data_IF_079807546936
#
_entry.id   IF_079807546936
#
_cell.length_a   1.000
_cell.length_b   1.000
_cell.length_c   1.000
_cell.angle_alpha   90.00
_cell.angle_beta   90.00
_cell.angle_gamma   90.00
#
_symmetry.space_group_name_H-M   'P 1'
#
loop_
_entity.id
_entity.type
_entity.pdbx_description
1 polymer ?
#
# COMPACT_ATOMS: atom_id res chain seq x y z
N UNK A 1 -10.80 -21.06 16.37
CA UNK A 1 -9.52 -20.31 15.91
C UNK A 1 -9.83 -20.39 14.33
N UNK A 2 -11.12 -19.46 14.36
CA UNK A 2 -11.44 -19.28 12.66
C UNK A 2 -10.28 -19.07 11.11
N UNK A 3 -10.14 -19.85 10.87
CA UNK A 3 -9.21 -20.16 9.54
C UNK A 3 -8.71 -18.81 8.60
N UNK A 4 -8.13 -17.51 9.10
CA UNK A 4 -8.07 -16.45 8.55
C UNK A 4 -7.04 -16.21 7.52
N UNK A 5 -6.28 -17.76 7.53
CA UNK A 5 -5.41 -17.52 6.97
C UNK A 5 -5.16 -17.46 5.22
N UNK A 6 -5.88 -17.07 4.83
CA UNK A 6 -6.28 -16.32 3.23
C UNK A 6 -5.66 -15.06 3.02
N UNK A 7 -6.76 -14.59 4.42
CA UNK A 7 -6.52 -12.78 4.47
C UNK A 7 -5.64 -12.73 4.88
N UNK A 8 -4.74 -13.01 5.71
CA UNK A 8 -3.76 -13.09 6.25
C UNK A 8 -2.55 -12.76 5.05
N UNK A 9 -2.48 -14.10 4.25
CA UNK A 9 -1.12 -14.29 3.12
C UNK A 9 -1.46 -13.60 2.16
N UNK A 10 -2.88 -13.18 1.64
CA UNK A 10 -3.30 -12.03 0.53
C UNK A 10 -2.37 -10.68 1.10
N UNK A 11 -2.70 -10.61 2.40
CA UNK A 11 -2.35 -9.40 3.00
C UNK A 11 -0.66 -9.28 2.96
N UNK A 12 0.22 -10.07 3.31
CA UNK A 12 1.50 -10.39 3.41
C UNK A 12 1.70 -10.15 2.17
N UNK A 13 1.45 -11.05 0.65
CA UNK A 13 2.16 -11.08 -0.09
C UNK A 13 1.92 -9.75 -0.86
N UNK A 14 0.78 -8.69 -0.56
CA UNK A 14 0.38 -7.71 -1.29
C UNK A 14 1.69 -6.34 -0.33
N UNK A 15 1.49 -6.65 1.12
CA UNK A 15 2.68 -6.16 1.65
C UNK A 15 4.30 -6.65 0.85
N UNK A 16 4.59 -7.68 0.39
CA UNK A 16 5.73 -7.74 -0.43
C UNK A 16 5.97 -7.13 -1.22
N UNK A 17 4.70 -7.39 -2.14
CA UNK A 17 4.98 -7.00 -3.61
C UNK A 17 5.13 -5.75 -3.40
N UNK A 18 4.23 -4.41 -2.09
CA UNK A 18 4.56 -3.01 -2.00
C UNK A 18 6.18 -2.92 -1.55
N UNK A 19 6.41 -3.69 -0.51
CA UNK A 19 8.46 -3.65 -0.12
C UNK A 19 8.93 -3.91 -1.76
N UNK A 20 8.98 -4.62 -2.73
CA UNK A 20 9.19 -4.38 -3.95
C UNK A 20 9.14 -3.38 -4.47
N UNK A 21 8.33 -2.89 -4.47
CA UNK A 21 7.61 -1.68 -5.34
C UNK A 21 8.59 -0.32 -4.42
N UNK A 22 8.54 -0.09 -3.16
CA UNK A 22 9.86 0.57 -2.52
C UNK A 22 10.86 0.56 -3.15
N UNK A 23 11.38 -0.59 -2.99
CA UNK A 23 12.86 -0.82 -3.32
C UNK A 23 13.03 -0.11 -5.08
N UNK A 24 12.29 -0.35 -5.94
CA UNK A 24 12.36 -0.50 -6.94
C UNK A 24 12.45 1.01 -7.13
N UNK A 25 11.25 1.42 -6.78
CA UNK A 25 10.95 3.08 -6.95
C UNK A 25 11.59 4.22 -6.13
N UNK A 26 11.82 3.61 -4.79
CA UNK A 26 12.96 4.57 -4.31
C UNK A 26 14.55 4.29 -4.77
N UNK A 27 14.93 3.22 -5.67
CA UNK A 27 16.13 3.26 -6.52
C UNK A 27 16.22 4.06 -7.67
N UNK A 28 14.98 4.14 -8.02
CA UNK A 28 14.60 5.11 -9.19
C UNK A 28 14.57 6.83 -8.60
N UNK A 29 14.18 6.50 -7.31
CA UNK A 29 14.31 8.02 -6.81
C UNK A 29 15.47 8.50 -6.56
N UNK A 30 16.30 8.12 -5.67
CA UNK A 30 17.71 8.08 -5.76
C UNK A 30 18.80 8.46 -6.78
N UNK A 31 18.44 7.63 -7.95
CA UNK A 31 18.54 8.10 -9.26
C UNK A 31 19.13 9.32 -10.16
N UNK A 32 17.31 9.86 -9.84
CA UNK A 32 17.21 10.49 -10.40
C UNK A 32 16.85 12.03 -9.53
N UNK A 33 17.02 11.73 -8.20
CA UNK A 33 17.65 12.69 -7.29
C UNK A 33 19.36 13.15 -7.61
N UNK A 34 19.92 12.08 -7.61
CA UNK A 34 21.98 12.43 -7.83
C UNK A 34 21.86 12.80 -9.32
N UNK A 35 21.03 12.46 -10.32
CA UNK A 35 21.35 13.12 -11.64
C UNK A 35 21.02 14.38 -11.44
N UNK A 36 19.77 14.75 -11.02
CA UNK A 36 18.91 15.90 -10.62
C UNK A 36 20.35 17.39 -10.15
N UNK A 37 20.88 16.97 -8.89
CA UNK A 37 21.71 17.55 -8.22
C UNK A 37 23.45 17.49 -9.46
N UNK A 38 23.35 16.55 -9.78
CA UNK A 38 24.46 17.00 -10.62
C UNK A 38 24.46 18.49 -12.31
N UNK A 39 23.13 17.99 -12.59
CA UNK A 39 22.39 18.46 -14.06
C UNK A 39 22.28 20.15 -13.39
N UNK A 40 21.43 20.42 -12.18
CA UNK A 40 21.06 21.67 -11.76
C UNK A 40 21.32 22.63 -11.95
N UNK A 41 22.87 23.17 -11.72
CA UNK A 41 23.51 24.39 -12.40
C UNK A 41 23.58 24.69 -13.52
N UNK A 42 23.06 23.76 -14.66
CA UNK A 42 23.38 23.82 -16.15
C UNK A 42 21.83 23.77 -16.84
N UNK A 43 20.89 23.26 -15.39
CA UNK A 43 19.14 23.58 -16.29
C UNK A 43 18.84 24.87 -16.62
N UNK A 44 18.23 25.23 -17.64
CA UNK A 44 16.89 25.69 -18.22
C UNK A 44 16.00 26.35 -17.18
N UNK A 45 15.25 27.63 -16.66
CA UNK A 45 14.29 27.52 -15.89
C UNK A 45 13.15 26.65 -15.93
N UNK A 46 12.55 26.29 -17.31
CA UNK A 46 11.32 25.54 -18.03
C UNK A 46 11.92 24.25 -17.40
N UNK A 47 13.10 23.98 -17.38
CA UNK A 47 13.34 22.28 -17.21
C UNK A 47 13.25 21.95 -15.18
N UNK A 48 13.57 22.77 -15.06
CA UNK A 48 13.97 23.12 -13.71
C UNK A 48 11.92 22.90 -12.84
N UNK A 49 11.49 23.13 -13.52
CA UNK A 49 9.82 22.89 -13.48
C UNK A 49 9.34 22.02 -13.49
N UNK A 50 9.77 21.18 -14.44
CA UNK A 50 9.13 20.10 -15.08
C UNK A 50 9.72 18.59 -14.66
N UNK A 51 11.47 18.79 -13.90
CA UNK A 51 12.31 18.03 -13.07
C UNK A 51 10.82 18.49 -11.31
N UNK A 52 10.95 19.63 -11.17
CA UNK A 52 10.38 19.32 -9.59
C UNK A 52 8.98 19.12 -9.77
N UNK A 53 8.42 19.36 -10.69
CA UNK A 53 6.89 18.94 -10.77
C UNK A 53 6.66 16.84 -11.21
N UNK A 54 7.59 17.08 -11.48
CA UNK A 54 7.86 15.09 -12.20
C UNK A 54 8.54 14.32 -10.78
N UNK A 55 9.59 15.14 -10.22
CA UNK A 55 10.32 14.75 -8.75
C UNK A 55 9.30 14.52 -7.45
N UNK A 56 7.92 15.67 -7.72
CA UNK A 56 7.01 15.67 -6.38
C UNK A 56 6.25 14.48 -6.84
N UNK A 57 6.11 14.15 -8.15
CA UNK A 57 4.76 13.22 -8.21
C UNK A 57 5.25 11.98 -7.97
N UNK A 58 6.45 11.69 -8.38
CA UNK A 58 7.42 10.35 -8.13
C UNK A 58 7.55 10.30 -6.66
N UNK A 59 7.39 11.13 -6.62
CA UNK A 59 8.16 11.38 -4.75
C UNK A 59 7.15 11.09 -3.58
N UNK A 60 5.56 11.64 -3.80
CA UNK A 60 4.56 11.10 -3.28
C UNK A 60 4.22 9.85 -3.66
N UNK A 61 4.03 9.20 -4.50
CA UNK A 61 3.94 7.82 -4.80
C UNK A 61 4.52 7.30 -3.98
N UNK A 62 6.14 7.35 -4.31
CA UNK A 62 7.02 6.63 -3.12
C UNK A 62 6.74 6.48 -2.06
N UNK A 63 5.98 7.56 -1.28
CA UNK A 63 5.99 7.96 0.23
C UNK A 63 4.94 7.05 0.63
N UNK A 64 3.32 6.89 -0.34
CA UNK A 64 2.24 6.23 -0.17
C UNK A 64 2.75 5.08 -0.80
N UNK A 65 3.54 4.28 -1.10
CA UNK A 65 3.87 2.95 -1.41
C UNK A 65 5.13 2.63 -0.08
N UNK A 66 5.34 3.27 0.80
CA UNK A 66 6.54 2.85 1.42
C UNK A 66 5.49 2.92 2.69
N UNK A 67 4.09 3.53 2.75
CA UNK A 67 2.97 3.47 3.90
C UNK A 67 2.21 2.43 3.74
N UNK A 68 2.17 2.21 2.48
CA UNK A 68 1.20 0.98 2.50
C UNK A 68 1.98 -0.62 2.56
N UNK A 69 3.06 0.05 2.11
CA UNK A 69 3.76 -1.82 3.21
C UNK A 69 3.99 -1.56 4.78
N UNK A 70 4.21 -0.51 5.28
CA UNK A 70 4.07 -0.75 6.87
C UNK A 70 2.57 -0.94 7.13
N UNK A 71 1.15 -0.33 6.76
CA UNK A 71 0.11 -0.48 6.90
C UNK A 71 -0.29 -1.67 6.51
N UNK A 72 0.62 -2.78 5.35
CA UNK A 72 -0.32 -3.90 5.40
C UNK A 72 0.72 -4.79 5.81
N UNK A 73 1.33 -4.83 6.55
CA UNK A 73 2.32 -5.55 7.36
C UNK A 73 1.76 -5.47 8.45
N UNK A 74 1.38 -4.13 9.30
CA UNK A 74 0.32 -4.34 10.50
C UNK A 74 -0.79 -5.02 10.52
N UNK A 75 -1.82 -4.47 9.83
CA UNK A 75 -2.89 -5.35 9.55
C UNK A 75 -3.02 -6.48 9.19
N UNK A 76 -1.70 -7.36 8.25
CA UNK A 76 -1.54 -8.75 7.91
C UNK A 76 -1.10 -9.33 9.71
N UNK A 77 -0.63 -8.73 10.88
CA UNK A 77 0.07 -9.24 12.12
C UNK A 77 -1.52 -9.43 12.50
N UNK A 78 -2.24 -7.91 12.77
CA UNK A 78 -3.46 -7.58 13.46
C UNK A 78 -4.16 -8.62 13.73
N UNK A 79 -4.80 -8.89 12.00
CA UNK A 79 -5.62 -9.66 11.30
C UNK A 79 -5.52 -11.24 12.34
N UNK A 80 -4.24 -11.84 11.98
CA UNK A 80 -3.71 -13.08 12.45
C UNK A 80 -4.31 -13.21 14.26
N UNK A 81 -3.84 -11.94 14.78
CA UNK A 81 -4.17 -12.31 16.23
C UNK A 81 -5.61 -11.98 16.88
N UNK A 82 -6.56 -11.39 15.64
CA UNK A 82 -7.95 -11.33 15.69
C UNK A 82 -8.29 -10.02 16.33
N UNK A 83 -7.35 -9.14 16.89
CA UNK A 83 -7.41 -7.69 17.55
C UNK A 83 -8.03 -7.06 16.32
N UNK A 84 -8.89 -6.16 16.55
CA UNK A 84 -9.62 -4.94 16.18
C UNK A 84 -9.89 -5.15 14.13
N UNK A 85 -9.98 -6.41 14.06
CA UNK A 85 -9.94 -7.01 12.69
C UNK A 85 -10.70 -6.02 11.61
N UNK A 86 -12.37 -5.61 11.78
CA UNK A 86 -12.90 -4.62 11.36
C UNK A 86 -12.17 -3.35 10.62
N UNK A 87 -11.32 -2.73 11.78
CA UNK A 87 -10.30 -1.40 12.25
C UNK A 87 -9.46 -1.43 10.67
N UNK A 88 -8.77 -3.12 10.71
CA UNK A 88 -7.48 -3.12 10.19
C UNK A 88 -7.70 -3.42 8.28
N UNK A 89 -9.27 -4.17 8.13
CA UNK A 89 -9.55 -4.19 6.84
C UNK A 89 -10.10 -3.22 6.34
N UNK A 90 -11.00 -2.11 7.28
CA UNK A 90 -10.94 -0.86 6.15
C UNK A 90 -9.72 0.19 5.43
N UNK A 91 -8.87 -0.51 6.92
CA UNK A 91 -7.52 0.16 6.24
C UNK A 91 -6.79 -0.13 5.29
N UNK A 92 -6.94 -1.67 5.28
CA UNK A 92 -6.80 -2.30 3.63
C UNK A 92 -7.58 -2.18 2.42
N UNK A 93 -8.72 -2.24 2.35
CA UNK A 93 -9.58 -1.16 1.51
C UNK A 93 -9.05 0.25 1.29
N UNK A 94 -9.15 0.93 2.13
CA UNK A 94 -8.71 2.76 1.66
C UNK A 94 -7.26 2.43 0.98
N UNK A 95 -5.75 1.73 1.62
CA UNK A 95 -5.04 1.91 1.37
C UNK A 95 -4.81 1.14 0.02
N UNK A 96 -5.45 0.19 -0.32
CA UNK A 96 -5.98 -0.70 -1.60
C UNK A 96 -6.25 0.11 -2.35
N UNK A 97 -7.42 0.85 -2.41
CA UNK A 97 -8.14 1.86 -3.33
C UNK A 97 -6.57 2.84 -3.28
N UNK A 98 -6.06 3.42 -2.32
CA UNK A 98 -5.44 3.97 -3.08
C UNK A 98 -4.05 4.08 -3.74
N UNK A 99 -3.29 3.17 -3.40
CA UNK A 99 -2.52 2.07 -3.98
C UNK A 99 -2.68 1.93 -5.51
N UNK A 100 -4.19 1.41 -6.04
CA UNK A 100 -4.56 1.00 -6.67
C UNK A 100 -4.47 2.28 -7.88
N UNK A 101 -4.94 3.43 -7.53
CA UNK A 101 -4.81 4.74 -8.50
C UNK A 101 -3.40 5.28 -8.86
N UNK A 102 -2.65 5.02 -7.51
CA UNK A 102 -1.71 5.62 -7.60
C UNK A 102 -0.18 4.86 -8.45
N UNK A 103 0.59 3.86 -8.12
CA UNK A 103 1.31 3.16 -8.38
C UNK A 103 1.59 1.50 -8.69
N UNK A 104 0.43 0.85 -8.29
CA UNK A 104 0.46 -0.31 -8.09
C UNK A 104 -1.15 -1.05 -7.75
N UNK A 105 -1.81 -1.43 -9.35
CA UNK A 105 -3.05 -1.74 -9.43
C UNK A 105 -2.82 -3.22 -8.57
N UNK A 106 -1.85 -4.44 -9.28
CA UNK A 106 -1.78 -5.76 -8.50
C UNK A 106 -1.71 -5.52 -7.15
N UNK A 107 -0.94 -4.50 -6.27
CA UNK A 107 -0.94 -4.47 -4.97
C UNK A 107 -2.23 -3.81 -4.54
N UNK A 108 -2.73 -3.29 -5.26
CA UNK A 108 -4.26 -2.33 -4.41
C UNK A 108 -5.17 -3.33 -4.82
N UNK A 109 -4.88 -3.92 -5.67
CA UNK A 109 -6.34 -5.16 -5.58
C UNK A 109 -5.61 -6.21 -4.51
N UNK A 110 -4.60 -7.08 -4.01
CA UNK A 110 -4.57 -7.95 -3.38
C UNK A 110 -4.95 -7.14 -1.73
N UNK A 111 -4.75 -6.00 -1.52
CA UNK A 111 -5.23 -4.85 -0.83
C UNK A 111 -6.62 -5.27 -0.25
N UNK A 112 -7.36 -4.65 -1.08
CA UNK A 112 -8.84 -4.41 -1.42
C UNK A 112 -9.48 -5.70 -1.09
N UNK A 113 -8.84 -7.03 -1.80
CA UNK A 113 -9.55 -8.46 -2.02
C UNK A 113 -9.14 -8.61 0.00
N UNK A 114 -8.07 -8.66 0.56
CA UNK A 114 -7.56 -8.69 1.50
C UNK A 114 -8.79 -8.25 3.08
N UNK A 115 -8.86 -6.83 2.48
CA UNK A 115 -9.78 -6.19 3.22
C UNK A 115 -11.42 -6.59 2.89
N UNK A 116 -11.71 -6.58 1.23
CA UNK A 116 -13.36 -6.77 1.81
C UNK A 116 -13.82 -8.20 2.09
N UNK A 117 -12.65 -9.75 2.05
CA UNK A 117 -13.14 -11.00 2.24
C UNK A 117 -12.74 -11.14 4.34
N UNK A 118 -12.33 -9.95 4.51
CA UNK A 118 -12.11 -9.96 6.15
C UNK A 118 -13.50 -9.11 6.94
N UNK A 119 -13.90 -8.18 6.23
CA UNK A 119 -14.94 -7.57 6.49
C UNK A 119 -16.53 -8.62 6.67
N UNK A 120 -16.33 -9.18 5.26
CA UNK A 120 -17.51 -10.18 5.01
C UNK A 120 -17.50 -11.09 6.29
N UNK A 121 -16.40 -11.99 6.46
CA UNK A 121 -16.12 -12.94 7.36
C UNK A 121 -16.78 -12.27 8.87
N UNK A 122 -16.00 -11.09 8.90
CA UNK A 122 -16.55 -10.36 10.48
C UNK A 122 -18.06 -10.24 10.53
N UNK A 123 -18.43 -10.13 9.25
CA UNK A 123 -20.42 -9.54 9.30
C UNK A 123 -20.70 -10.75 9.41
N UNK A 124 -20.59 -12.04 8.57
CA UNK A 124 -21.03 -13.39 8.76
C UNK A 124 -21.15 -14.19 10.33
N UNK A 125 -19.92 -13.93 11.04
CA UNK A 125 -19.47 -14.11 12.50
C UNK A 125 -21.03 -13.86 13.84
N UNK A 126 -20.93 -11.71 12.80
CA UNK A 126 -22.01 -11.38 14.07
C UNK A 126 -23.13 -11.45 13.60
N UNK A 127 -23.90 -12.11 12.17
CA UNK A 127 -25.23 -12.23 12.01
C UNK A 127 -25.80 -13.78 12.56
N UNK A 128 -24.82 -14.66 12.78
CA UNK A 128 -24.81 -16.09 13.33
C UNK A 128 -25.44 -15.87 15.16
N UNK A 129 -24.85 -14.81 15.49
CA UNK A 129 -25.01 -14.52 17.41
C UNK A 129 -26.20 -14.19 17.43
N UNK A 130 -26.84 -13.44 16.40
CA UNK A 130 -27.89 -12.84 16.28
C UNK A 130 -29.28 -13.25 16.54
N UNK A 131 -29.38 -14.90 15.85
CA UNK A 131 -30.21 -15.71 15.63
C UNK A 131 -30.17 -16.65 16.28
N UNK A 132 -29.69 -16.71 17.48
CA UNK A 132 -30.12 -17.27 18.99
C UNK A 132 -30.64 -16.59 19.92
#
# INVERSE_FOLDING_TARGET
MNNRKAEFILAIIGASLAVLGVLIMGGIVLLATFSAVREAPQMATDDQIGMVIGGAFIGINFILAVIASVFGFIAAFKMKNGTSVKGWSIVLVVVGGLCFFSYGSITGILFLIAGILSLVKSANEKKTFDTF
#
